data_IF_873613571637
#
_entry.id   IF_873613571637
#
_cell.length_a   1.000
_cell.length_b   1.000
_cell.length_c   1.000
_cell.angle_alpha   90.00
_cell.angle_beta   90.00
_cell.angle_gamma   90.00
#
_symmetry.space_group_name_H-M   'P 1'
#
loop_
_entity.id
_entity.type
_entity.pdbx_description
1 polymer ?
#
# COMPACT_ATOMS: atom_id res chain seq x y z
N UNK A 1 82.34 -9.64 -39.49
CA UNK A 1 81.70 -10.69 -38.73
C UNK A 1 80.74 -10.00 -38.07
N UNK A 2 79.60 -10.59 -38.20
CA UNK A 2 78.11 -10.37 -38.15
C UNK A 2 77.89 -10.62 -36.66
N UNK A 3 77.20 -9.23 -35.75
CA UNK A 3 76.50 -9.86 -34.24
C UNK A 3 74.88 -9.60 -34.83
N UNK A 4 74.30 -10.60 -34.79
CA UNK A 4 72.95 -10.65 -35.17
C UNK A 4 71.90 -9.88 -33.73
N UNK A 5 71.68 -8.87 -34.24
CA UNK A 5 70.11 -7.97 -32.70
C UNK A 5 69.39 -9.56 -32.81
N UNK A 6 68.62 -9.40 -31.28
CA UNK A 6 67.75 -10.57 -30.96
C UNK A 6 66.54 -9.20 -30.47
N UNK A 7 65.40 -8.89 -30.89
CA UNK A 7 64.44 -8.46 -30.67
C UNK A 7 63.20 -9.12 -30.22
N UNK A 8 63.15 -9.44 -29.27
CA UNK A 8 62.17 -9.96 -28.42
C UNK A 8 60.67 -9.15 -28.80
N UNK A 9 59.39 -9.86 -29.28
CA UNK A 9 58.48 -9.55 -29.26
C UNK A 9 57.83 -9.74 -28.16
N UNK A 10 57.58 -9.30 -26.82
CA UNK A 10 56.66 -9.74 -25.29
C UNK A 10 56.02 -8.88 -25.17
N UNK A 11 56.15 -7.35 -25.41
CA UNK A 11 55.34 -6.40 -24.49
C UNK A 11 53.96 -6.06 -24.55
N UNK A 12 53.46 -6.11 -26.13
CA UNK A 12 51.30 -5.26 -26.44
C UNK A 12 51.08 -6.77 -25.98
N UNK A 13 51.13 -7.80 -26.00
CA UNK A 13 49.78 -8.78 -25.81
C UNK A 13 49.76 -8.97 -24.54
N UNK A 14 50.86 -8.50 -23.50
CA UNK A 14 50.68 -8.84 -22.05
C UNK A 14 50.44 -7.55 -21.42
N UNK A 15 50.00 -6.66 -21.94
CA UNK A 15 49.49 -5.13 -21.45
C UNK A 15 48.01 -5.28 -21.92
N UNK A 16 47.71 -5.88 -23.19
CA UNK A 16 46.53 -5.95 -23.29
C UNK A 16 45.55 -7.18 -22.65
N UNK A 17 46.35 -8.26 -22.30
CA UNK A 17 45.61 -9.11 -21.33
C UNK A 17 45.42 -8.77 -20.19
N UNK A 18 46.02 -7.83 -19.56
CA UNK A 18 46.10 -7.30 -18.08
C UNK A 18 45.28 -6.05 -18.28
N UNK A 19 45.03 -5.57 -19.10
CA UNK A 19 43.74 -4.70 -19.17
C UNK A 19 42.22 -5.02 -19.59
N UNK A 20 42.06 -5.96 -20.01
CA UNK A 20 41.04 -7.04 -19.81
C UNK A 20 41.09 -7.85 -18.75
N UNK A 21 42.30 -8.46 -18.62
CA UNK A 21 41.33 -8.68 -17.02
C UNK A 21 41.27 -8.29 -15.74
N UNK A 22 41.68 -6.79 -15.86
CA UNK A 22 41.05 -5.48 -15.06
C UNK A 22 39.66 -5.29 -15.17
N UNK A 23 39.33 -4.84 -16.63
CA UNK A 23 38.16 -4.84 -17.04
C UNK A 23 37.24 -6.07 -16.60
N UNK A 24 37.32 -7.00 -16.96
CA UNK A 24 36.09 -7.78 -16.11
C UNK A 24 36.26 -8.38 -14.35
N UNK A 25 37.22 -8.21 -13.99
CA UNK A 25 37.22 -7.92 -12.66
C UNK A 25 36.63 -6.41 -11.96
N UNK A 26 36.69 -5.65 -13.13
CA UNK A 26 36.07 -4.72 -12.30
C UNK A 26 34.73 -4.79 -12.78
N UNK A 27 33.78 -5.33 -13.63
CA UNK A 27 32.36 -5.58 -13.73
C UNK A 27 31.73 -6.82 -13.10
N UNK A 28 32.93 -7.63 -12.93
CA UNK A 28 32.92 -8.50 -11.32
C UNK A 28 32.19 -7.68 -10.72
N UNK A 29 32.68 -7.39 -10.01
CA UNK A 29 32.89 -6.61 -8.97
C UNK A 29 31.58 -5.72 -8.62
N UNK A 30 31.34 -4.81 -9.90
CA UNK A 30 29.79 -4.06 -10.09
C UNK A 30 29.03 -4.95 -9.97
N UNK A 31 29.04 -5.83 -10.69
CA UNK A 31 27.74 -6.97 -10.99
C UNK A 31 27.45 -7.71 -9.26
N UNK A 32 28.67 -8.13 -8.56
CA UNK A 32 28.20 -8.56 -7.29
C UNK A 32 27.69 -7.41 -6.47
N UNK A 33 28.19 -6.50 -6.73
CA UNK A 33 27.97 -5.54 -5.01
C UNK A 33 26.24 -4.92 -5.59
N UNK A 34 25.90 -4.91 -7.15
CA UNK A 34 24.61 -4.97 -7.38
C UNK A 34 23.67 -5.92 -6.84
N UNK A 35 24.21 -7.04 -7.11
CA UNK A 35 23.46 -8.54 -6.35
C UNK A 35 23.39 -8.52 -4.95
N UNK A 36 24.08 -8.14 -4.30
CA UNK A 36 23.95 -7.91 -2.48
C UNK A 36 23.27 -6.59 -2.66
N UNK A 37 22.82 -5.66 -3.48
CA UNK A 37 22.32 -4.46 -2.96
C UNK A 37 20.53 -4.83 -3.08
N UNK A 38 20.48 -5.38 -4.51
CA UNK A 38 19.28 -6.60 -4.63
C UNK A 38 18.58 -7.52 -3.92
N UNK A 39 19.78 -8.31 -3.26
CA UNK A 39 19.11 -9.00 -2.35
C UNK A 39 19.02 -8.53 -1.14
N UNK A 40 19.63 -7.72 -0.91
CA UNK A 40 19.57 -7.01 0.86
C UNK A 40 17.80 -6.51 0.56
N UNK A 41 17.82 -5.41 -0.67
CA UNK A 41 16.20 -4.85 -0.51
C UNK A 41 15.10 -6.22 -0.51
N UNK A 42 15.44 -6.97 -1.36
CA UNK A 42 14.58 -7.76 -1.51
C UNK A 42 14.25 -8.99 0.05
N UNK A 43 15.64 -8.97 1.05
CA UNK A 43 15.18 -9.37 2.30
C UNK A 43 13.95 -8.28 3.17
N UNK A 44 14.86 -7.15 3.10
CA UNK A 44 13.93 -6.04 3.84
C UNK A 44 12.54 -5.90 3.35
N UNK A 45 12.05 -6.32 1.92
CA UNK A 45 11.05 -6.28 1.73
C UNK A 45 10.17 -7.56 2.35
N UNK A 46 10.36 -8.57 1.76
CA UNK A 46 10.47 -9.45 2.66
C UNK A 46 10.12 -9.84 4.71
N UNK A 47 10.97 -9.00 5.10
CA UNK A 47 10.74 -8.91 6.19
C UNK A 47 9.45 -7.60 6.65
N UNK A 48 9.45 -6.78 6.08
CA UNK A 48 8.59 -5.76 6.01
C UNK A 48 6.90 -6.40 5.75
N UNK A 49 6.74 -7.25 4.60
CA UNK A 49 5.93 -7.73 4.18
C UNK A 49 5.27 -8.85 5.13
N UNK A 50 6.00 -9.58 6.33
CA UNK A 50 5.68 -10.71 7.24
C UNK A 50 5.36 -9.71 8.30
N UNK A 51 6.19 -8.33 8.84
CA UNK A 51 5.94 -7.69 9.83
C UNK A 51 4.02 -7.20 9.29
N UNK A 52 3.45 -6.89 8.50
CA UNK A 52 2.17 -5.99 8.22
C UNK A 52 1.18 -7.11 7.64
N UNK A 53 1.74 -8.13 7.78
CA UNK A 53 0.96 -9.47 7.47
C UNK A 53 0.37 -9.94 9.12
N UNK A 54 1.83 -9.75 9.94
CA UNK A 54 0.90 -10.27 11.30
C UNK A 54 0.57 -9.00 11.93
N UNK A 55 0.66 -7.96 11.72
CA UNK A 55 0.19 -6.87 11.89
C UNK A 55 -1.83 -6.77 11.71
N UNK A 56 -1.86 -7.05 10.06
CA UNK A 56 -3.29 -7.04 9.70
C UNK A 56 -4.35 -8.51 10.35
N UNK A 57 -3.22 -9.79 10.87
CA UNK A 57 -4.16 -10.76 11.68
C UNK A 57 -4.28 -10.14 12.96
N UNK A 58 -3.36 -9.59 13.45
CA UNK A 58 -3.38 -8.99 14.89
C UNK A 58 -4.85 -8.05 15.05
N UNK A 59 -4.73 -7.14 14.14
CA UNK A 59 -6.03 -6.19 13.48
C UNK A 59 -7.77 -6.67 13.73
N UNK A 60 -7.09 -7.87 13.01
CA UNK A 60 -8.93 -8.16 12.60
C UNK A 60 -9.22 -9.48 13.60
N UNK A 61 -8.47 -9.57 14.57
CA UNK A 61 -8.80 -10.19 15.89
C UNK A 61 -9.23 -9.29 17.04
N UNK A 62 -9.25 -8.07 16.96
CA UNK A 62 -10.03 -6.89 17.78
C UNK A 62 -11.09 -6.16 16.93
N UNK A 63 -12.35 -6.56 17.56
CA UNK A 63 -13.92 -6.06 17.40
C UNK A 63 -14.10 -4.68 18.35
N UNK A 64 -14.17 -3.73 17.32
CA UNK A 64 -14.92 -2.96 18.13
C UNK A 64 -16.37 -2.38 18.60
N UNK A 65 -17.06 -2.21 18.98
CA UNK A 65 -18.33 -1.57 19.38
C UNK A 65 -19.51 -3.47 19.65
N UNK A 66 -20.61 -3.09 19.18
CA UNK A 66 -21.59 -4.05 19.13
C UNK A 66 -22.54 -3.82 18.21
N UNK A 67 -23.23 -4.99 18.01
CA UNK A 67 -24.30 -4.41 16.69
C UNK A 67 -24.24 -5.35 15.31
N UNK A 68 -25.06 -4.42 14.70
CA UNK A 68 -24.58 -4.68 13.33
C UNK A 68 -23.08 -4.72 12.48
N UNK A 69 -22.70 -5.82 11.61
CA UNK A 69 -21.65 -6.22 11.45
C UNK A 69 -20.83 -5.42 10.07
N UNK A 70 -20.15 -4.50 10.82
CA UNK A 70 -19.35 -3.63 9.79
C UNK A 70 -18.27 -3.89 9.41
N UNK A 71 -17.79 -4.51 8.03
CA UNK A 71 -16.60 -5.00 7.92
C UNK A 71 -15.49 -3.41 7.18
N UNK A 72 -14.72 -3.33 7.53
CA UNK A 72 -14.09 -2.14 7.05
C UNK A 72 -12.26 -3.09 6.28
N UNK A 73 -12.61 -2.67 4.98
CA UNK A 73 -11.37 -3.02 4.35
C UNK A 73 -10.68 -1.97 4.02
N UNK A 74 -9.58 -1.23 4.51
CA UNK A 74 -8.89 -0.65 3.94
C UNK A 74 -7.21 -0.66 4.67
N UNK A 75 -6.38 0.69 4.56
CA UNK A 75 -5.25 0.51 4.39
C UNK A 75 -3.97 0.52 5.86
N UNK A 76 -2.80 1.26 5.89
CA UNK A 76 -2.45 1.53 7.10
C UNK A 76 -3.16 2.68 8.08
N UNK A 77 -4.14 3.16 7.33
CA UNK A 77 -4.81 3.98 8.51
C UNK A 77 -6.14 3.06 9.02
N UNK A 78 -6.55 2.41 8.55
CA UNK A 78 -7.31 1.28 9.03
C UNK A 78 -6.86 0.57 9.67
N UNK A 79 -5.80 0.17 9.80
CA UNK A 79 -4.49 -0.80 10.22
C UNK A 79 -3.87 -0.23 11.62
N UNK A 80 -3.99 1.10 11.58
CA UNK A 80 -3.52 1.75 13.30
C UNK A 80 -2.07 1.58 13.18
N UNK A 81 -1.44 2.03 12.25
CA UNK A 81 -0.07 1.62 11.53
C UNK A 81 0.62 3.23 12.23
N UNK A 82 1.67 2.76 13.50
CA UNK A 82 2.17 4.14 14.05
C UNK A 82 1.26 4.22 15.41
N UNK A 83 0.26 4.06 15.91
CA UNK A 83 -0.62 3.80 16.86
C UNK A 83 0.07 2.98 18.14
N UNK A 84 0.38 3.19 19.32
CA UNK A 84 0.32 2.81 20.54
C UNK A 84 -0.49 1.14 20.93
N UNK A 85 -1.73 1.82 20.06
CA UNK A 85 -3.15 0.86 20.45
C UNK A 85 -3.48 1.03 18.49
N UNK A 86 -3.37 -0.26 18.08
CA UNK A 86 -3.92 -0.01 16.61
C UNK A 86 -5.27 -0.26 16.73
N UNK A 87 -5.90 -0.86 17.85
CA UNK A 87 -7.77 -0.79 18.09
C UNK A 87 -7.93 0.36 18.12
N UNK A 88 -7.25 1.52 18.96
CA UNK A 88 -7.79 2.45 18.44
C UNK A 88 -8.00 3.62 17.24
N UNK A 89 -7.68 2.85 15.74
CA UNK A 89 -7.41 3.93 14.82
C UNK A 89 -8.96 3.99 14.69
N UNK A 90 -9.01 5.00 13.67
CA UNK A 90 -10.38 5.34 12.93
C UNK A 90 -11.41 4.44 12.95
N UNK A 91 -11.19 3.22 12.25
CA UNK A 91 -12.42 2.34 12.49
C UNK A 91 -13.27 2.13 13.43
N UNK A 92 -12.83 2.35 14.60
CA UNK A 92 -13.40 2.28 16.12
C UNK A 92 -14.53 3.04 16.28
N UNK A 93 -14.60 4.51 15.64
CA UNK A 93 -15.23 5.07 15.58
C UNK A 93 -16.83 4.87 15.29
N UNK A 94 -16.70 4.10 13.96
CA UNK A 94 -17.49 3.85 13.42
C UNK A 94 -19.05 2.54 14.54
N UNK A 95 -20.53 3.18 14.43
CA UNK A 95 -21.34 2.25 15.01
C UNK A 95 -21.07 0.42 14.38
N UNK A 96 -21.70 -0.27 15.49
CA UNK A 96 -21.84 -1.39 15.06
C UNK A 96 -20.56 -2.48 15.55
N UNK A 97 -20.73 -3.52 15.51
CA UNK A 97 -19.35 -4.67 16.01
C UNK A 97 -18.76 -4.52 14.40
N UNK A 98 -17.22 -3.74 14.57
CA UNK A 98 -16.68 -3.40 13.77
C UNK A 98 -15.29 -4.30 13.65
N UNK A 99 -15.37 -5.14 12.28
CA UNK A 99 -14.09 -5.87 11.95
C UNK A 99 -13.46 -5.17 10.82
N UNK A 100 -11.63 -5.09 11.16
CA UNK A 100 -11.13 -4.53 10.10
C UNK A 100 -10.49 -5.14 9.60
N UNK A 101 -10.30 -5.26 7.99
CA UNK A 101 -9.29 -5.95 7.77
C UNK A 101 -8.13 -5.00 6.89
N UNK A 102 -7.27 -4.70 8.06
CA UNK A 102 -6.70 -3.51 7.37
C UNK A 102 -4.93 -4.20 7.17
N UNK A 103 -4.42 -3.71 5.69
CA UNK A 103 -3.45 -3.97 5.54
C UNK A 103 -1.98 -2.72 4.59
N UNK A 104 -1.20 -2.52 6.28
CA UNK A 104 -0.48 -1.71 5.28
C UNK A 104 0.48 -1.24 3.91
N UNK A 105 0.02 -0.16 3.30
CA UNK A 105 0.76 0.19 1.88
C UNK A 105 -0.25 -0.58 0.95
N UNK A 106 -1.12 -1.30 1.37
CA UNK A 106 -2.59 -1.89 0.22
C UNK A 106 -3.26 -1.08 -0.41
N UNK A 107 -4.02 -1.04 -1.63
CA UNK A 107 -4.65 -0.26 -2.21
C UNK A 107 -5.90 -1.28 -2.98
N UNK A 108 -6.32 0.12 -3.92
CA UNK A 108 -7.46 -0.98 -5.04
C UNK A 108 -6.25 -1.35 -6.21
N UNK A 109 -4.96 -0.88 -6.77
CA UNK A 109 -4.19 -1.40 -7.45
C UNK A 109 -3.52 -2.51 -6.86
N UNK A 110 -3.54 -3.93 -7.59
CA UNK A 110 -2.45 -4.54 -6.80
C UNK A 110 -0.94 -4.37 -6.84
N UNK A 111 -0.60 -3.52 -7.14
CA UNK A 111 0.76 -2.85 -7.27
C UNK A 111 0.68 -1.69 -6.28
N UNK A 112 -0.16 -1.63 -5.72
CA UNK A 112 -0.42 -0.29 -4.15
C UNK A 112 0.87 -0.59 -3.69
N UNK A 113 1.08 -2.02 -3.19
CA UNK A 113 1.97 -2.89 -2.12
C UNK A 113 2.85 -3.57 -2.99
N UNK A 114 4.12 -3.22 -1.97
CA UNK A 114 5.53 -4.54 -2.63
C UNK A 114 5.32 -5.79 -2.17
N UNK A 115 3.83 -5.95 -1.06
CA UNK A 115 3.37 -7.05 -1.21
C UNK A 115 2.30 -7.79 -1.95
N UNK A 116 2.93 -8.90 -2.43
CA UNK A 116 1.48 -9.90 -3.41
C UNK A 116 0.31 -9.68 -2.88
N UNK A 117 -0.46 -9.92 -3.45
CA UNK A 117 -1.72 -10.38 -2.87
C UNK A 117 -2.74 -9.91 -1.50
N UNK A 118 -2.37 -8.83 -1.39
CA UNK A 118 -3.10 -7.72 -0.59
C UNK A 118 -3.55 -6.78 -0.79
N UNK A 119 -4.01 -6.28 -2.45
CA UNK A 119 -5.23 -5.43 -2.76
C UNK A 119 -6.20 -5.98 -2.17
N UNK A 120 -7.18 -4.75 -1.82
CA UNK A 120 -8.39 -4.95 -1.74
C UNK A 120 -9.04 -5.80 -2.04
N UNK A 121 -9.22 -6.12 -3.31
CA UNK A 121 -9.81 -6.96 -3.79
C UNK A 121 -9.48 -8.66 -3.43
N UNK A 122 -7.98 -8.49 -3.54
CA UNK A 122 -7.39 -10.10 -2.75
C UNK A 122 -7.71 -10.22 -1.33
N UNK A 123 -7.78 -9.33 -0.69
CA UNK A 123 -8.45 -9.39 0.71
C UNK A 123 -9.80 -9.68 1.24
N UNK A 124 -10.76 -8.97 0.26
CA UNK A 124 -12.32 -9.12 0.55
C UNK A 124 -12.70 -10.35 0.91
N UNK A 125 -12.60 -11.54 0.21
CA UNK A 125 -13.04 -12.59 0.62
C UNK A 125 -12.96 -13.61 1.35
N UNK A 126 -11.65 -13.37 2.24
CA UNK A 126 -11.12 -13.39 3.31
C UNK A 126 -11.76 -12.61 4.23
N UNK A 127 -12.44 -11.36 4.66
CA UNK A 127 -12.41 -10.35 5.19
C UNK A 127 -14.42 -10.72 5.73
N UNK A 128 -14.46 -10.97 4.32
CA UNK A 128 -16.33 -11.60 4.28
C UNK A 128 -16.91 -12.90 4.85
N UNK A 129 -15.77 -13.86 5.27
CA UNK A 129 -16.26 -15.05 5.81
C UNK A 129 -16.97 -15.03 6.60
N UNK A 130 -17.22 -13.53 7.81
CA UNK A 130 -18.23 -14.07 8.89
C UNK A 130 -19.42 -13.14 8.95
N UNK A 131 -19.67 -12.87 6.86
CA UNK A 131 -20.91 -11.93 6.79
C UNK A 131 -20.50 -10.59 6.77
N UNK A 132 -20.95 -9.66 6.61
CA UNK A 132 -21.45 -7.65 6.78
C UNK A 132 -22.41 -7.37 6.47
N UNK A 133 -22.72 -6.95 7.39
CA UNK A 133 -24.68 -5.71 7.15
C UNK A 133 -23.88 -4.32 6.69
N UNK A 134 -22.39 -4.08 6.60
CA UNK A 134 -22.21 -2.58 5.64
C UNK A 134 -20.45 -3.43 5.62
N UNK A 135 -20.18 -2.92 4.77
CA UNK A 135 -18.91 -3.28 3.63
C UNK A 135 -17.87 -1.62 3.60
N UNK A 136 -17.16 -1.17 4.29
CA UNK A 136 -16.24 0.34 4.16
C UNK A 136 -15.22 -0.30 3.63
N UNK A 137 -14.68 0.78 2.21
CA UNK A 137 -13.69 0.25 1.90
C UNK A 137 -12.86 1.40 2.21
N UNK A 138 -11.76 1.99 2.46
CA UNK A 138 -11.02 3.09 2.75
C UNK A 138 -9.67 3.18 2.40
N UNK A 139 -9.24 3.76 1.07
CA UNK A 139 -8.01 3.98 1.03
C UNK A 139 -7.89 5.31 -0.39
N UNK A 140 -6.92 4.34 -1.50
CA UNK A 140 -6.13 5.62 -2.44
C UNK A 140 -5.40 6.21 -2.19
N UNK A 141 -4.60 6.33 -0.63
CA UNK A 141 -3.13 7.30 -0.84
C UNK A 141 -2.09 6.44 -1.24
N UNK A 142 -2.51 4.96 -1.16
CA UNK A 142 -1.23 4.19 -1.50
C UNK A 142 -1.20 4.14 -3.42
N UNK A 143 -2.55 4.07 -3.93
CA UNK A 143 -2.50 4.00 -5.22
C UNK A 143 -1.80 5.79 -6.27
N UNK A 144 -1.28 6.63 -5.25
CA UNK A 144 -1.27 8.07 -5.61
C UNK A 144 -0.39 8.21 -6.88
N UNK A 145 0.76 7.05 -6.86
CA UNK A 145 1.39 7.02 -8.14
C UNK A 145 1.35 6.19 -9.31
N UNK A 146 -0.04 5.36 -8.75
CA UNK A 146 -0.31 4.09 -10.00
C UNK A 146 -0.90 4.66 -11.39
N UNK A 147 -1.33 4.19 -12.13
CA UNK A 147 -1.56 4.39 -13.54
C UNK A 147 -3.21 4.28 -13.36
N UNK A 148 -4.03 5.53 -13.81
CA UNK A 148 -5.55 4.60 -14.02
C UNK A 148 -6.14 3.76 -14.28
N UNK A 149 -5.67 2.82 -14.97
CA UNK A 149 -6.20 1.95 -15.66
C UNK A 149 -5.79 0.64 -14.83
N UNK A 150 -4.65 0.58 -13.51
CA UNK A 150 -4.71 -0.29 -12.44
C UNK A 150 -5.47 0.16 -11.44
N UNK A 151 -6.02 1.59 -11.06
CA UNK A 151 -6.62 1.74 -10.16
C UNK A 151 -8.34 1.37 -10.48
N UNK A 152 -8.58 1.29 -11.86
CA UNK A 152 -9.57 1.09 -12.41
C UNK A 152 -10.12 -0.71 -12.49
N UNK A 153 -9.19 -1.26 -13.10
CA UNK A 153 -8.96 -2.61 -12.90
C UNK A 153 -8.87 -3.38 -11.56
N UNK A 154 -8.50 -2.33 -10.33
CA UNK A 154 -8.67 -2.95 -9.19
C UNK A 154 -9.99 -2.60 -8.31
N UNK A 155 -10.51 -1.65 -8.60
CA UNK A 155 -11.55 -1.27 -8.21
C UNK A 155 -12.67 -2.13 -8.66
N UNK A 156 -13.17 -2.31 -10.04
CA UNK A 156 -13.28 -3.28 -11.02
C UNK A 156 -13.43 -5.02 -10.04
N UNK A 157 -12.21 -5.52 -9.95
CA UNK A 157 -12.16 -6.78 -9.04
C UNK A 157 -12.82 -6.57 -8.07
N UNK A 158 -11.93 -5.64 -7.02
CA UNK A 158 -13.47 -5.21 -5.56
C UNK A 158 -14.75 -5.10 -6.13
N UNK A 159 -15.03 -4.70 -6.90
CA UNK A 159 -16.83 -4.83 -7.13
C UNK A 159 -16.93 -6.34 -6.99
N UNK A 160 -16.59 -6.90 -7.61
CA UNK A 160 -16.96 -8.01 -8.18
C UNK A 160 -16.67 -8.83 -6.94
N UNK A 161 -15.77 -8.99 -6.02
CA UNK A 161 -15.96 -9.63 -4.83
C UNK A 161 -16.87 -9.33 -3.77
N UNK A 162 -17.29 -8.03 -3.88
CA UNK A 162 -18.24 -7.39 -3.27
C UNK A 162 -19.77 -7.50 -3.44
N UNK A 163 -19.67 -8.22 -4.70
CA UNK A 163 -21.22 -8.51 -5.14
C UNK A 163 -21.91 -9.03 -4.61
N UNK A 164 -23.37 -8.39 -4.25
CA UNK A 164 -24.47 -8.53 -3.41
C UNK A 164 -24.19 -7.66 -1.73
N UNK A 165 -23.18 -7.03 -1.89
CA UNK A 165 -23.06 -6.27 -0.59
C UNK A 165 -23.29 -5.19 -0.42
N UNK A 166 -23.46 -4.62 1.06
CA UNK A 166 -23.62 -2.79 0.85
C UNK A 166 -22.50 -2.26 1.55
N UNK A 167 -22.36 -1.61 0.37
CA UNK A 167 -20.70 -0.91 0.27
C UNK A 167 -20.74 0.55 0.71
N UNK A 168 -19.61 1.25 1.01
CA UNK A 168 -19.41 2.32 0.76
C UNK A 168 -17.72 2.54 1.10
N UNK A 169 -17.74 3.15 0.01
CA UNK A 169 -15.76 3.76 -0.60
C UNK A 169 -15.52 4.81 0.52
N UNK A 170 -14.37 5.08 0.76
CA UNK A 170 -13.79 6.33 1.56
C UNK A 170 -13.23 6.80 1.00
N UNK A 171 -12.74 7.92 0.70
CA UNK A 171 -11.50 8.47 -0.52
C UNK A 171 -10.35 8.66 0.12
N UNK A 172 -9.10 9.17 -0.20
CA UNK A 172 -8.51 9.21 0.51
C UNK A 172 -8.16 10.80 1.19
N UNK A 173 -7.58 11.00 2.51
CA UNK A 173 -8.01 12.27 3.30
C UNK A 173 -6.14 12.82 2.59
N UNK A 174 -6.23 13.90 2.74
CA UNK A 174 -4.77 14.96 1.65
C UNK A 174 -3.48 14.61 3.34
N UNK A 175 -2.89 13.77 2.89
CA UNK A 175 -1.20 13.26 3.41
C UNK A 175 -0.51 14.56 3.08
N UNK A 176 0.18 14.96 3.84
CA UNK A 176 1.33 16.07 2.91
C UNK A 176 2.16 15.41 2.68
N UNK A 177 2.77 14.23 2.93
CA UNK A 177 4.01 13.53 2.12
C UNK A 177 3.29 12.90 0.38
N UNK A 178 2.12 13.06 0.57
CA UNK A 178 0.92 12.82 -1.00
C UNK A 178 0.56 13.52 -1.49
N UNK A 179 0.17 14.59 -0.88
CA UNK A 179 -0.98 15.64 -0.93
C UNK A 179 -1.51 16.33 -2.37
N UNK A 180 -0.13 16.42 -3.21
CA UNK A 180 -0.16 16.67 -4.93
C UNK A 180 -1.02 15.57 -5.34
N UNK A 181 -1.04 14.66 -5.58
CA UNK A 181 -1.94 13.08 -5.94
C UNK A 181 -3.22 13.12 -5.81
N UNK A 182 -3.57 13.54 -4.14
CA UNK A 182 -4.84 13.50 -3.97
C UNK A 182 -6.23 13.99 -4.56
N UNK A 183 -6.28 15.16 -5.46
CA UNK A 183 -6.86 15.14 -6.28
C UNK A 183 -7.26 14.79 -7.12
N UNK A 184 -6.56 13.78 -7.72
CA UNK A 184 -6.56 13.22 -8.74
C UNK A 184 -7.40 11.80 -8.60
N UNK A 185 -6.36 11.42 -7.50
CA UNK A 185 -6.91 10.09 -7.26
C UNK A 185 -8.50 10.10 -6.36
N UNK A 186 -8.89 10.64 -5.51
CA UNK A 186 -10.34 11.60 -5.18
C UNK A 186 -11.27 11.46 -6.27
N UNK A 187 -10.90 11.99 -7.36
CA UNK A 187 -11.87 12.22 -8.60
C UNK A 187 -12.30 10.56 -9.37
N UNK A 188 -10.55 10.51 -9.43
CA UNK A 188 -11.32 8.81 -10.01
C UNK A 188 -12.34 7.89 -9.33
N UNK A 189 -11.92 7.58 -8.15
CA UNK A 189 -12.64 6.73 -6.92
C UNK A 189 -13.90 7.37 -6.93
N UNK A 190 -14.31 8.34 -6.81
CA UNK A 190 -15.42 9.30 -6.84
C UNK A 190 -16.26 8.64 -8.28
N UNK A 191 -15.59 9.34 -9.22
CA UNK A 191 -16.08 8.84 -10.56
C UNK A 191 -16.38 7.30 -10.96
N UNK A 192 -15.60 6.41 -10.20
CA UNK A 192 -15.93 4.98 -10.30
C UNK A 192 -16.57 4.44 -9.30
N UNK A 193 -17.04 4.98 -8.12
CA UNK A 193 -18.12 4.42 -7.26
C UNK A 193 -19.66 5.10 -7.54
N UNK A 194 -19.78 6.19 -8.56
CA UNK A 194 -20.45 7.13 -8.98
C UNK A 194 -20.99 5.71 -10.35
N UNK A 195 -20.40 5.00 -11.34
CA UNK A 195 -20.27 4.30 -12.65
C UNK A 195 -21.05 2.65 -11.70
N UNK A 196 -20.51 2.21 -10.57
CA UNK A 196 -20.86 1.14 -10.12
C UNK A 196 -22.27 1.37 -8.81
N UNK A 197 -22.78 2.58 -8.67
CA UNK A 197 -23.80 2.61 -7.88
C UNK A 197 -23.35 2.86 -6.09
N UNK A 198 -22.01 2.75 -6.13
CA UNK A 198 -21.88 2.90 -4.71
C UNK A 198 -22.32 3.98 -3.81
N UNK A 199 -21.89 3.98 -2.59
CA UNK A 199 -21.91 5.78 -2.22
C UNK A 199 -20.16 6.32 -1.86
N UNK A 200 -19.88 7.30 -2.23
CA UNK A 200 -18.64 7.92 -2.20
C UNK A 200 -18.44 9.01 -0.67
N UNK A 201 -17.91 8.79 0.24
CA UNK A 201 -17.22 9.67 0.94
C UNK A 201 -15.75 10.53 0.79
N UNK A 202 -15.94 11.99 0.27
CA UNK A 202 -15.08 12.48 0.05
C UNK A 202 -14.78 13.10 1.42
N UNK A 203 -12.86 13.10 1.75
CA UNK A 203 -12.15 13.26 2.65
C UNK A 203 -11.13 14.46 2.46
N UNK A 204 -10.88 14.36 1.06
CA UNK A 204 -9.88 14.78 0.53
C UNK A 204 -9.78 16.55 0.80
N UNK A 205 -10.42 17.05 1.56
CA UNK A 205 -10.85 18.43 2.20
C UNK A 205 -10.58 18.64 3.39
N UNK A 206 -10.79 17.68 4.32
CA UNK A 206 -10.00 17.34 5.41
C UNK A 206 -8.88 17.50 6.07
N UNK A 207 -8.90 18.57 7.29
CA UNK A 207 -7.42 18.81 7.85
C UNK A 207 -7.08 17.88 9.08
N UNK A 208 -6.20 17.14 9.19
CA UNK A 208 -6.30 15.82 9.89
C UNK A 208 -4.83 16.04 10.63
N UNK A 209 -3.99 15.62 11.44
CA UNK A 209 -2.76 15.72 12.26
C UNK A 209 -2.42 14.26 11.89
N UNK A 210 -1.06 14.51 11.69
CA UNK A 210 -0.28 13.60 11.15
C UNK A 210 0.88 13.17 11.94
N UNK A 211 1.37 12.11 12.51
CA UNK A 211 2.67 11.96 12.53
C UNK A 211 3.93 12.43 11.97
N UNK A 212 5.25 12.53 12.70
CA UNK A 212 6.34 13.20 11.52
C UNK A 212 7.04 12.64 10.06
N UNK A 213 6.07 11.27 10.02
CA UNK A 213 6.15 10.58 9.01
C UNK A 213 5.48 11.73 7.87
N UNK A 214 4.33 12.75 8.57
CA UNK A 214 3.79 13.25 7.38
C UNK A 214 3.02 12.65 6.15
N UNK A 215 2.28 11.20 6.94
CA UNK A 215 1.84 9.72 6.16
C UNK A 215 0.47 9.68 6.97
N UNK A 216 1.12 9.14 7.93
CA UNK A 216 0.19 8.48 9.04
C UNK A 216 -0.36 9.65 10.05
N UNK A 217 -1.72 9.07 10.29
CA UNK A 217 -2.23 9.77 11.43
C UNK A 217 -1.85 9.49 12.69
N UNK A 218 -1.64 10.93 13.37
CA UNK A 218 -1.79 10.98 15.18
C UNK A 218 -3.02 10.18 15.48
N UNK A 219 -3.27 10.12 16.39
CA UNK A 219 -4.26 9.36 17.29
C UNK A 219 -5.86 10.09 17.12
N UNK A 220 -5.32 11.69 17.58
CA UNK A 220 -6.25 13.00 17.41
C UNK A 220 -6.53 13.02 15.73
N UNK A 221 -5.78 12.67 14.66
CA UNK A 221 -6.15 12.58 13.86
C UNK A 221 -7.02 11.43 13.04
N UNK A 222 -6.63 10.10 13.95
CA UNK A 222 -7.71 9.23 13.52
C UNK A 222 -8.87 9.35 14.30
N UNK A 223 -8.94 9.91 15.16
CA UNK A 223 -10.43 10.11 16.07
C UNK A 223 -11.42 11.39 14.69
N UNK A 224 -11.08 12.09 14.55
CA UNK A 224 -11.24 13.24 13.62
C UNK A 224 -11.70 12.81 12.33
N UNK A 225 -10.53 11.61 11.51
CA UNK A 225 -11.05 11.19 10.76
C UNK A 225 -12.18 10.16 11.14
N UNK A 226 -12.23 9.60 12.10
CA UNK A 226 -13.26 8.23 12.11
C UNK A 226 -14.88 8.73 12.43
N UNK A 227 -14.73 9.66 13.13
CA UNK A 227 -15.89 10.94 13.41
C UNK A 227 -16.41 11.52 12.15
N UNK A 228 -15.90 11.95 11.29
CA UNK A 228 -16.11 12.48 10.23
C UNK A 228 -16.97 11.57 9.00
N UNK A 229 -16.10 10.03 9.30
CA UNK A 229 -16.87 8.90 8.41
C UNK A 229 -18.57 8.62 8.83
N UNK A 230 -17.73 8.20 10.18
CA UNK A 230 -19.02 7.96 11.47
C UNK A 230 -20.54 8.79 10.76
N UNK A 231 -20.14 10.26 11.07
CA UNK A 231 -21.18 11.30 10.63
C UNK A 231 -21.80 10.82 9.36
N UNK A 232 -20.95 10.86 8.57
CA UNK A 232 -21.40 10.59 6.66
C UNK A 232 -21.95 9.19 6.40
N UNK A 233 -21.45 8.36 7.07
CA UNK A 233 -22.11 6.93 7.12
C UNK A 233 -23.60 7.13 7.82
N UNK A 234 -23.89 7.71 8.92
CA UNK A 234 -24.98 7.83 9.74
C UNK A 234 -26.47 8.86 8.48
N UNK A 235 -25.78 9.73 7.35
CA UNK A 235 -26.57 10.16 6.64
C UNK A 235 -26.83 9.27 4.90
N UNK A 236 -26.15 8.52 4.87
CA UNK A 236 -26.52 7.50 3.60
C UNK A 236 -27.97 6.83 4.03
N UNK A 237 -28.86 6.63 2.90
CA UNK A 237 -30.23 6.08 2.97
C UNK A 237 -29.75 4.44 2.93
N UNK A 238 -31.04 4.05 4.13
CA UNK A 238 -30.72 2.47 5.36
C UNK A 238 -30.76 2.02 3.22
#
# INVERSE_FOLDING_TARGET
>A
MVLRGVASPGSRRSVRRRTAAIGALLVFLLASALILRVADRAGADADRCRAFTADSVARAAQVSGSGDRVVVIGDSWSAGLGLDRPAASWPSRLPGAVHVAGFSGSGFSVHASACAGVSFADRAPAALRGGADLVVVEGGLNDYDRPDSEIRAGFARLMTALDGQRVVVVGPASAPSRAAAVPHVDALLASLSDWYGVPYIRTSGLRLDYLGDRLHLTLAGHDAFGDYVASRLARLPS
#
